data_IF_196088320954
#
_entry.id   IF_196088320954
#
_cell.length_a   1.000
_cell.length_b   1.000
_cell.length_c   1.000
_cell.angle_alpha   90.00
_cell.angle_beta   90.00
_cell.angle_gamma   90.00
#
_symmetry.space_group_name_H-M   'P 1'
#
loop_
_entity.id
_entity.type
_entity.pdbx_description
1 polymer ?
#
# COMPACT_ATOMS: atom_id res chain seq x y z
N UNK A 1 -16.53 -4.44 -19.38
CA UNK A 1 -14.99 -4.50 -18.93
C UNK A 1 -14.74 -3.11 -18.43
N UNK A 2 -14.49 -2.52 -17.42
CA UNK A 2 -14.23 -1.18 -17.02
C UNK A 2 -12.50 -1.12 -17.50
N UNK A 3 -12.50 0.26 -18.48
CA UNK A 3 -11.27 0.17 -19.33
C UNK A 3 -10.50 2.04 -18.35
N UNK A 4 -9.93 1.66 -17.10
CA UNK A 4 -9.23 2.37 -16.52
C UNK A 4 -8.45 3.49 -17.21
N UNK A 5 -7.55 2.63 -18.05
CA UNK A 5 -6.03 2.95 -18.65
C UNK A 5 -6.43 2.28 -20.19
N UNK A 6 -7.36 3.09 -20.87
CA UNK A 6 -7.20 3.02 -22.43
C UNK A 6 -7.25 4.19 -23.48
N UNK A 7 -5.87 4.04 -23.87
CA UNK A 7 -5.36 5.87 -25.10
C UNK A 7 -6.42 5.91 -25.31
N UNK A 8 -6.78 7.38 -25.80
CA UNK A 8 -8.10 8.03 -25.92
C UNK A 8 -8.02 7.31 -27.38
N UNK A 9 -9.33 6.71 -27.83
CA UNK A 9 -9.39 5.61 -28.77
C UNK A 9 -10.89 6.69 -29.50
N UNK A 10 -10.75 7.43 -30.60
CA UNK A 10 -11.95 7.60 -31.15
C UNK A 10 -12.81 6.69 -32.12
N UNK A 11 -13.67 6.19 -31.22
CA UNK A 11 -14.70 5.26 -31.92
C UNK A 11 -15.77 6.24 -32.28
N UNK A 12 -16.55 5.93 -33.38
CA UNK A 12 -17.84 6.63 -33.45
C UNK A 12 -19.00 5.91 -33.64
N UNK A 13 -18.77 5.15 -32.03
CA UNK A 13 -19.83 4.65 -31.20
C UNK A 13 -21.21 5.97 -30.57
N UNK A 14 -20.31 7.17 -30.47
CA UNK A 14 -21.18 8.01 -29.76
C UNK A 14 -21.43 7.48 -28.00
N UNK A 15 -21.84 8.31 -27.07
CA UNK A 15 -22.21 8.12 -25.86
C UNK A 15 -23.19 7.11 -25.98
N UNK A 16 -22.80 6.18 -25.40
CA UNK A 16 -24.13 4.97 -25.42
C UNK A 16 -24.64 4.74 -23.61
N UNK A 17 -26.30 4.88 -23.22
CA UNK A 17 -26.62 4.61 -21.93
C UNK A 17 -25.61 3.79 -21.42
N UNK A 18 -24.86 2.80 -21.72
CA UNK A 18 -24.19 1.61 -20.90
C UNK A 18 -22.62 2.85 -20.19
N UNK A 19 -22.24 3.91 -20.99
CA UNK A 19 -21.11 4.35 -20.64
C UNK A 19 -21.44 5.52 -19.95
N UNK A 20 -22.55 5.65 -19.80
CA UNK A 20 -22.98 6.80 -18.51
C UNK A 20 -23.63 5.85 -17.25
N UNK A 21 -24.04 4.49 -17.18
CA UNK A 21 -23.77 3.96 -16.29
C UNK A 21 -22.15 3.70 -15.56
N UNK A 22 -21.60 2.64 -16.69
CA UNK A 22 -20.29 2.63 -15.97
C UNK A 22 -19.39 3.76 -15.23
N UNK A 23 -19.73 5.25 -15.70
CA UNK A 23 -18.69 5.81 -15.60
C UNK A 23 -19.74 6.95 -14.01
N UNK A 24 -20.98 6.59 -13.91
CA UNK A 24 -21.51 6.63 -13.05
C UNK A 24 -21.21 5.86 -11.89
N UNK A 25 -21.47 4.63 -12.15
CA UNK A 25 -20.92 3.96 -10.81
C UNK A 25 -19.41 4.24 -10.10
N UNK A 26 -18.65 4.85 -10.76
CA UNK A 26 -17.28 5.96 -10.39
C UNK A 26 -17.53 6.83 -9.24
N UNK A 27 -18.76 7.58 -9.17
CA UNK A 27 -19.77 8.56 -8.63
C UNK A 27 -19.13 8.56 -7.04
N UNK A 28 -19.85 7.06 -6.59
CA UNK A 28 -19.53 7.08 -5.02
C UNK A 28 -18.41 7.10 -4.25
N UNK A 29 -17.22 6.51 -5.38
CA UNK A 29 -15.91 6.38 -5.13
C UNK A 29 -15.23 7.54 -5.26
N UNK A 30 -15.45 8.75 -6.14
CA UNK A 30 -15.41 9.92 -6.46
C UNK A 30 -15.50 11.07 -5.15
N UNK A 31 -16.94 10.61 -4.16
CA UNK A 31 -17.22 11.44 -2.98
C UNK A 31 -16.66 11.45 -1.59
N UNK A 32 -15.93 10.19 -1.81
CA UNK A 32 -15.55 9.22 -0.47
C UNK A 32 -13.86 10.01 -0.50
N UNK A 33 -13.53 10.15 -1.55
CA UNK A 33 -12.15 11.41 -1.81
C UNK A 33 -11.70 12.38 -1.37
N UNK A 34 -12.91 13.38 -1.77
CA UNK A 34 -12.82 14.75 -1.10
C UNK A 34 -13.50 14.93 0.28
N UNK A 35 -14.37 14.35 1.03
CA UNK A 35 -14.12 14.07 1.79
C UNK A 35 -12.67 13.51 3.05
N UNK A 36 -12.02 12.44 2.62
CA UNK A 36 -11.08 12.08 3.18
C UNK A 36 -9.91 12.96 2.73
N UNK A 37 -9.77 13.91 2.00
CA UNK A 37 -8.76 14.94 1.50
C UNK A 37 -9.06 16.08 2.51
N UNK A 38 -10.47 16.29 3.09
CA UNK A 38 -11.07 17.13 3.77
C UNK A 38 -10.44 16.73 5.03
N UNK A 39 -10.82 15.25 5.75
CA UNK A 39 -10.67 15.01 6.94
C UNK A 39 -9.01 14.88 7.21
N UNK A 40 -7.95 14.96 6.55
CA UNK A 40 -6.39 14.67 6.30
C UNK A 40 -6.36 16.34 6.64
N UNK A 41 -6.88 17.25 5.77
CA UNK A 41 -6.85 18.71 6.42
C UNK A 41 -7.45 19.15 7.99
N UNK A 42 -8.55 18.53 8.40
CA UNK A 42 -9.11 19.02 9.46
C UNK A 42 -8.31 18.17 10.86
N UNK A 43 -7.60 16.82 10.74
CA UNK A 43 -6.57 16.19 11.30
C UNK A 43 -5.52 16.29 11.57
N UNK A 44 -5.08 17.93 12.22
CA UNK A 44 -4.18 18.57 12.72
C UNK A 44 -2.54 17.58 12.58
N UNK A 45 -1.99 17.41 11.61
CA UNK A 45 -0.89 16.80 11.55
C UNK A 45 -0.08 16.99 13.15
N UNK A 46 -0.45 15.88 14.13
CA UNK A 46 1.09 16.26 15.38
C UNK A 46 2.19 16.40 14.38
N UNK A 47 3.17 17.10 14.30
CA UNK A 47 3.93 17.44 13.66
C UNK A 47 5.46 16.96 14.79
N UNK A 48 5.33 15.30 14.79
CA UNK A 48 6.36 15.02 15.64
C UNK A 48 7.35 15.38 15.39
N UNK A 49 8.29 16.23 16.32
CA UNK A 49 9.72 16.87 16.04
C UNK A 49 10.74 15.63 15.89
N UNK A 50 10.15 14.29 16.04
CA UNK A 50 11.26 13.31 16.08
C UNK A 50 11.67 12.71 14.57
N UNK A 51 13.11 12.65 14.08
CA UNK A 51 13.52 12.60 12.48
C UNK A 51 14.68 10.83 12.51
N UNK A 52 13.88 9.87 12.54
CA UNK A 52 14.54 8.50 12.32
C UNK A 52 14.83 8.54 10.87
N UNK A 53 16.33 8.22 10.91
CA UNK A 53 17.53 7.65 9.65
C UNK A 53 17.35 5.81 9.54
N UNK A 54 16.56 5.22 9.01
CA UNK A 54 16.17 4.19 8.80
C UNK A 54 17.71 3.36 7.59
N UNK A 55 18.44 3.35 8.54
CA UNK A 55 19.58 2.89 7.13
C UNK A 55 19.16 0.76 7.19
N UNK A 56 18.70 0.70 6.29
CA UNK A 56 18.59 -0.91 5.59
C UNK A 56 19.65 -1.58 5.33
N UNK A 57 20.65 -2.29 5.86
CA UNK A 57 21.95 -2.77 5.07
C UNK A 57 21.24 -4.12 4.91
N UNK A 58 20.70 -3.99 3.71
CA UNK A 58 20.42 -5.68 3.27
C UNK A 58 22.01 -6.47 3.01
N UNK A 59 21.91 -7.79 3.39
CA UNK A 59 23.36 -8.53 2.94
C UNK A 59 23.52 -9.16 4.11
N UNK A 60 23.66 -8.62 5.45
CA UNK A 60 23.76 -8.98 6.63
C UNK A 60 23.51 -10.72 7.10
N UNK A 61 23.86 -11.20 7.51
CA UNK A 61 22.79 -12.46 8.07
C UNK A 61 22.06 -11.82 9.34
N UNK A 62 21.23 -12.12 9.64
CA UNK A 62 19.76 -11.74 10.40
C UNK A 62 20.86 -11.62 11.90
N UNK A 63 19.69 -10.90 13.07
CA UNK A 63 20.73 -10.93 14.36
C UNK A 63 19.98 -12.51 15.21
N UNK A 64 19.14 -13.11 14.53
CA UNK A 64 18.74 -14.86 14.62
C UNK A 64 19.61 -15.63 14.45
N UNK A 65 20.14 -15.50 13.15
CA UNK A 65 20.98 -16.42 12.49
C UNK A 65 22.84 -16.49 13.37
N UNK A 66 22.52 -15.19 13.85
CA UNK A 66 24.39 -14.94 14.69
C UNK A 66 24.54 -14.71 16.19
N UNK A 67 23.75 -14.03 16.35
CA UNK A 67 23.61 -13.18 18.17
C UNK A 67 22.82 -13.99 18.51
N UNK A 68 21.82 -14.07 18.04
CA UNK A 68 20.17 -14.79 18.84
C UNK A 68 19.71 -15.76 18.68
N UNK A 69 20.05 -17.28 18.19
CA UNK A 69 19.57 -18.36 17.65
C UNK A 69 18.49 -18.93 17.85
N UNK A 70 18.07 -18.13 19.62
CA UNK A 70 16.69 -18.88 19.82
C UNK A 70 16.43 -20.26 20.23
N UNK A 71 17.27 -20.94 21.15
CA UNK A 71 17.74 -22.25 20.51
C UNK A 71 16.09 -23.44 21.17
N UNK A 72 15.74 -23.06 22.26
CA UNK A 72 14.45 -23.10 22.56
C UNK A 72 13.02 -22.66 21.77
N UNK A 73 13.16 -21.57 20.37
CA UNK A 73 12.18 -21.28 19.57
C UNK A 73 12.00 -22.53 18.78
N UNK A 74 10.05 -22.78 18.91
CA UNK A 74 10.00 -23.23 17.36
C UNK A 74 10.26 -22.87 16.23
N UNK A 75 10.06 -23.94 15.26
CA UNK A 75 11.05 -23.80 14.14
C UNK A 75 10.76 -22.82 13.00
N UNK A 76 9.40 -22.45 13.37
CA UNK A 76 8.30 -21.57 12.59
C UNK A 76 9.11 -20.40 12.68
N UNK A 77 9.81 -19.84 13.45
CA UNK A 77 10.31 -18.29 13.42
C UNK A 77 11.75 -18.57 13.97
N UNK A 78 12.21 -19.31 14.49
CA UNK A 78 13.69 -19.67 14.82
C UNK A 78 15.07 -19.43 13.79
N UNK A 79 13.96 -20.00 12.55
CA UNK A 79 15.33 -19.83 11.70
C UNK A 79 15.85 -20.97 11.39
N UNK A 80 16.87 -21.62 10.22
CA UNK A 80 16.88 -22.66 10.06
C UNK A 80 18.87 -23.65 10.91
N UNK A 81 19.13 -22.39 11.36
CA UNK A 81 20.39 -22.29 12.45
C UNK A 81 20.32 -22.83 13.54
N UNK A 82 21.16 -24.06 14.43
CA UNK A 82 21.53 -24.16 15.59
C UNK A 82 22.64 -23.58 16.23
N UNK A 83 23.01 -23.48 17.49
CA UNK A 83 24.33 -23.04 18.04
C UNK A 83 24.98 -24.62 17.83
N UNK A 84 26.17 -24.23 17.70
CA UNK A 84 27.40 -25.49 17.98
C UNK A 84 27.62 -25.53 19.15
#
# INVERSE_FOLDING_TARGET
MINIFGQPSRDCSGMTRRHLLQIGALVPFGLTLANQLLAEQSGGRTTSKKSVILIWQHGGPSQLDTFDMKPLAPKEYRGPFESI
#
